data_IF_410151218287
#
_entry.id   IF_410151218287
#
_cell.length_a   1.000
_cell.length_b   1.000
_cell.length_c   1.000
_cell.angle_alpha   90.00
_cell.angle_beta   90.00
_cell.angle_gamma   90.00
#
_symmetry.space_group_name_H-M   'P 1'
#
loop_
_entity.id
_entity.type
_entity.pdbx_description
1 polymer ?
#
# COMPACT_ATOMS: atom_id res chain seq x y z
N UNK A 1 21.13 -18.33 -11.47
CA UNK A 1 20.13 -18.48 -11.85
C UNK A 1 19.21 -18.06 -11.10
N UNK A 2 18.41 -16.93 -11.99
CA UNK A 2 17.10 -15.90 -11.61
C UNK A 2 15.74 -16.88 -11.20
N UNK A 3 14.84 -17.33 -10.47
CA UNK A 3 13.94 -18.14 -10.96
C UNK A 3 13.03 -17.65 -10.96
N UNK A 4 12.35 -17.57 -11.73
CA UNK A 4 10.91 -16.55 -12.62
C UNK A 4 10.09 -16.96 -11.48
N UNK A 5 9.30 -16.23 -11.06
CA UNK A 5 8.18 -16.27 -10.17
C UNK A 5 7.25 -15.87 -10.53
N UNK A 6 6.34 -17.03 -11.22
CA UNK A 6 4.67 -16.67 -11.99
C UNK A 6 3.67 -17.34 -10.40
N UNK A 7 3.22 -16.06 -10.43
CA UNK A 7 2.41 -16.24 -8.71
C UNK A 7 1.39 -16.50 -9.86
N UNK A 8 0.12 -17.51 -8.95
CA UNK A 8 -0.94 -17.88 -9.67
C UNK A 8 -1.87 -16.56 -9.44
N UNK A 9 -1.08 -15.67 -8.51
CA UNK A 9 -2.51 -14.25 -8.30
C UNK A 9 -1.75 -12.96 -7.73
N UNK A 10 -1.97 -12.14 -8.80
CA UNK A 10 -1.51 -10.99 -8.27
C UNK A 10 -2.01 -9.78 -7.62
N UNK A 11 -2.29 -9.36 -6.37
CA UNK A 11 -2.76 -8.29 -6.38
C UNK A 11 -2.40 -6.63 -6.14
N UNK A 12 -2.74 -5.92 -6.65
CA UNK A 12 -1.82 -4.59 -6.69
C UNK A 12 -2.57 -3.66 -5.30
N UNK A 13 -1.13 -3.04 -4.57
CA UNK A 13 -1.43 -2.42 -3.50
C UNK A 13 -0.34 -0.94 -4.05
N UNK A 14 -1.65 -0.10 -3.47
CA UNK A 14 -1.46 1.35 -3.80
C UNK A 14 -0.82 1.75 -2.77
N UNK A 15 0.81 2.55 -2.31
CA UNK A 15 0.97 3.86 -0.95
C UNK A 15 0.51 4.97 -1.50
N UNK A 16 -0.21 5.69 -1.37
CA UNK A 16 -0.63 7.02 -1.15
C UNK A 16 -0.47 8.20 -0.14
N UNK A 17 -0.34 8.82 -0.12
CA UNK A 17 -0.16 9.86 0.75
C UNK A 17 -1.71 9.91 2.14
N UNK A 18 -2.96 10.30 1.37
CA UNK A 18 -4.39 10.84 1.78
C UNK A 18 -4.94 9.60 1.44
N UNK A 19 -4.44 8.48 1.44
CA UNK A 19 -5.41 7.38 0.46
C UNK A 19 -5.86 7.58 -0.89
N UNK A 20 -7.25 7.08 -1.40
CA UNK A 20 -8.03 7.27 -2.52
C UNK A 20 -9.64 8.75 -1.95
N UNK A 21 -9.88 9.08 -3.22
CA UNK A 21 -11.34 9.41 -3.06
C UNK A 21 -12.47 8.47 -2.40
N UNK A 22 -13.20 8.97 -2.05
CA UNK A 22 -14.33 7.93 -1.53
C UNK A 22 -15.30 6.97 -2.48
N UNK A 23 -15.28 7.75 -3.79
CA UNK A 23 -15.31 6.65 -5.12
C UNK A 23 -14.64 6.41 -5.81
N UNK A 24 -13.18 6.75 -5.46
CA UNK A 24 -12.45 5.85 -5.88
C UNK A 24 -12.55 4.47 -4.95
N UNK A 25 -12.34 4.48 -3.50
CA UNK A 25 -12.23 3.52 -2.61
C UNK A 25 -13.28 2.53 -2.72
N UNK A 26 -14.77 2.78 -3.64
CA UNK A 26 -15.42 1.93 -3.46
C UNK A 26 -15.04 1.12 -4.93
N UNK A 27 -14.67 1.83 -6.09
CA UNK A 27 -14.06 1.45 -7.37
C UNK A 27 -12.84 0.17 -6.70
N UNK A 28 -11.76 0.55 -6.41
CA UNK A 28 -10.67 -0.27 -6.05
C UNK A 28 -11.07 -1.30 -4.93
N UNK A 29 -11.86 -1.20 -4.10
CA UNK A 29 -12.50 -2.17 -3.21
C UNK A 29 -13.36 -3.53 -4.49
N UNK A 30 -13.85 -3.23 -5.15
CA UNK A 30 -14.61 -3.99 -6.25
C UNK A 30 -13.95 -4.75 -7.25
N UNK A 31 -13.08 -3.99 -7.56
CA UNK A 31 -11.69 -4.69 -8.11
C UNK A 31 -10.16 -5.07 -7.14
N UNK A 32 -10.63 -5.66 -6.18
CA UNK A 32 -9.88 -6.57 -5.02
C UNK A 32 -8.31 -5.58 -4.81
N UNK A 33 -8.56 -4.10 -5.30
CA UNK A 33 -7.08 -3.53 -5.35
C UNK A 33 -7.22 -3.05 -3.52
N UNK A 34 -5.74 -3.07 -3.17
CA UNK A 34 -5.13 -2.75 -1.53
C UNK A 34 -4.90 -1.49 -1.51
N UNK A 35 -4.66 -0.74 -0.70
CA UNK A 35 -4.12 0.95 -0.37
C UNK A 35 -4.00 0.68 0.84
N UNK A 36 -2.65 1.50 1.23
CA UNK A 36 -2.47 2.00 2.32
C UNK A 36 -2.08 3.63 2.21
N UNK A 37 -2.31 4.81 3.36
CA UNK A 37 -2.71 6.02 3.42
C UNK A 37 -0.63 6.10 4.02
N UNK A 38 -0.44 7.07 4.07
CA UNK A 38 0.37 7.67 4.88
C UNK A 38 0.69 7.35 6.59
N UNK A 39 -0.55 7.05 6.99
CA UNK A 39 -0.79 6.86 8.33
C UNK A 39 -0.52 5.09 8.80
N UNK A 40 -1.02 4.68 7.59
CA UNK A 40 -0.70 3.18 7.29
C UNK A 40 0.42 2.71 7.71
N UNK A 41 0.83 3.21 6.55
CA UNK A 41 2.47 3.05 6.32
C UNK A 41 3.59 3.77 7.62
N UNK A 42 3.80 4.34 7.90
CA UNK A 42 4.46 4.76 9.27
C UNK A 42 3.98 4.19 10.32
N UNK A 43 2.61 3.49 10.73
CA UNK A 43 2.34 2.50 11.95
C UNK A 43 3.09 1.63 11.44
N UNK A 44 2.58 0.95 10.10
CA UNK A 44 3.69 -0.43 9.90
C UNK A 44 5.06 0.05 10.14
N UNK A 45 5.81 0.77 9.66
CA UNK A 45 7.06 1.04 9.99
C UNK A 45 7.46 1.23 11.42
N UNK A 46 6.51 1.90 12.32
CA UNK A 46 7.27 1.68 13.55
C UNK A 46 6.76 0.14 14.55
N UNK A 47 5.63 -0.70 13.51
CA UNK A 47 5.55 -1.94 14.47
C UNK A 47 7.09 -2.61 14.26
N UNK A 48 7.07 -2.36 12.79
CA UNK A 48 8.69 -3.21 12.37
C UNK A 48 10.24 -2.57 12.99
N UNK A 49 9.93 -1.74 13.91
CA UNK A 49 11.16 -0.73 14.21
C UNK A 49 11.74 -0.20 13.57
N UNK A 50 11.05 -0.08 11.79
CA UNK A 50 11.89 1.05 11.02
C UNK A 50 11.69 2.03 10.81
N UNK A 51 12.72 3.35 10.70
CA UNK A 51 12.41 4.09 10.57
C UNK A 51 11.92 4.65 9.35
N UNK A 52 10.67 5.80 9.70
CA UNK A 52 9.80 6.22 9.64
C UNK A 52 10.24 7.22 8.25
N UNK A 53 9.10 7.42 7.37
CA UNK A 53 10.13 8.31 5.76
C UNK A 53 10.15 9.91 6.74
N UNK A 54 10.93 10.37 6.18
CA UNK A 54 10.56 12.19 6.56
C UNK A 54 9.29 12.92 5.85
N UNK A 55 8.75 13.25 6.77
CA UNK A 55 7.66 14.12 6.81
C UNK A 55 8.07 15.65 5.59
N UNK A 56 7.30 15.96 4.98
CA UNK A 56 6.83 16.85 4.32
C UNK A 56 7.22 18.53 4.88
N UNK A 57 8.10 18.72 5.30
CA UNK A 57 8.82 20.19 5.72
C UNK A 57 7.86 21.12 5.57
#
# INVERSE_FOLDING_TARGET
MKRECDPDFVQPWFFSYSGFTPDAEQFMTSKGVLWSTREDLDALLDHTGLRRLPGNI
#
